data_IF_603598748460
#
_entry.id   IF_603598748460
#
_cell.length_a   1.000
_cell.length_b   1.000
_cell.length_c   1.000
_cell.angle_alpha   90.00
_cell.angle_beta   90.00
_cell.angle_gamma   90.00
#
_symmetry.space_group_name_H-M   'P 1'
#
loop_
_entity.id
_entity.type
_entity.pdbx_description
1 polymer ?
#
# COMPACT_ATOMS: atom_id res chain seq x y z
N UNK A 1 -1.29 16.34 23.14
CA UNK A 1 -2.28 15.79 22.54
C UNK A 1 -2.45 14.28 23.06
N UNK A 2 -3.82 13.94 23.90
CA UNK A 2 -3.70 12.01 24.03
C UNK A 2 -3.83 11.49 22.64
N UNK A 3 -3.24 10.49 22.44
CA UNK A 3 -3.16 9.54 21.05
C UNK A 3 -4.57 9.22 20.47
N UNK A 4 -5.45 9.38 21.42
CA UNK A 4 -7.09 8.68 21.66
C UNK A 4 -7.37 9.74 20.77
N UNK A 5 -6.83 10.92 20.85
CA UNK A 5 -7.83 12.20 20.61
C UNK A 5 -7.40 12.56 19.68
N UNK A 6 -6.62 12.06 18.87
CA UNK A 6 -5.66 12.51 17.35
C UNK A 6 -5.91 11.03 17.02
N UNK A 7 -6.63 9.93 17.41
CA UNK A 7 -7.27 9.21 16.87
C UNK A 7 -8.94 9.43 16.01
N UNK A 8 -9.58 9.83 17.42
CA UNK A 8 -11.26 10.79 17.04
C UNK A 8 -10.81 11.36 15.55
N UNK A 9 -9.57 12.56 16.17
CA UNK A 9 -9.98 13.80 14.32
C UNK A 9 -9.08 12.59 13.47
N UNK A 10 -8.45 11.43 13.05
CA UNK A 10 -8.52 10.99 11.91
C UNK A 10 -9.25 10.29 11.50
N UNK A 11 -10.52 9.74 12.62
CA UNK A 11 -11.61 8.97 12.23
C UNK A 11 -12.82 10.26 11.30
N UNK A 12 -12.76 11.12 12.01
CA UNK A 12 -13.54 12.27 11.57
C UNK A 12 -13.19 12.56 9.77
N UNK A 13 -11.64 13.02 10.06
CA UNK A 13 -11.34 13.19 8.74
C UNK A 13 -10.97 12.71 7.22
N UNK A 14 -11.22 11.06 7.79
CA UNK A 14 -11.41 9.80 7.20
C UNK A 14 -12.71 10.26 6.76
N UNK A 15 -13.86 10.18 7.44
CA UNK A 15 -15.10 9.98 6.98
C UNK A 15 -15.41 11.20 6.36
N UNK A 16 -14.48 12.72 6.37
CA UNK A 16 -14.82 14.06 5.83
C UNK A 16 -14.27 13.55 4.19
N UNK A 17 -13.21 13.18 4.03
CA UNK A 17 -12.76 12.32 2.75
C UNK A 17 -13.17 11.42 1.88
N UNK A 18 -14.74 11.12 2.41
CA UNK A 18 -15.51 9.74 1.76
C UNK A 18 -16.35 10.56 1.45
N UNK A 19 -17.27 11.45 2.38
CA UNK A 19 -18.08 12.14 1.77
C UNK A 19 -17.65 13.23 0.66
N UNK A 20 -16.42 13.74 0.46
CA UNK A 20 -15.52 14.79 -0.23
C UNK A 20 -15.96 13.60 -1.66
N UNK A 21 -16.32 12.25 -1.94
CA UNK A 21 -16.32 11.57 -2.90
C UNK A 21 -15.07 11.20 -3.21
N UNK A 22 -13.53 11.40 -2.61
CA UNK A 22 -11.99 11.10 -2.84
C UNK A 22 -12.35 9.40 -2.57
N UNK A 23 -11.84 8.65 -3.77
CA UNK A 23 -11.24 6.92 -4.02
C UNK A 23 -10.84 6.83 -2.25
N UNK A 24 -11.37 5.63 -1.97
CA UNK A 24 -11.16 5.42 -0.42
C UNK A 24 -10.20 4.89 -0.29
N UNK A 25 -9.13 4.49 -1.34
CA UNK A 25 -7.40 4.43 -0.96
C UNK A 25 -6.75 5.31 -0.48
N UNK A 26 -7.12 6.48 -1.49
CA UNK A 26 -6.51 7.93 -1.43
C UNK A 26 -6.80 8.40 0.33
N UNK A 27 -8.29 7.98 0.86
CA UNK A 27 -8.59 8.38 1.84
C UNK A 27 -7.79 7.68 3.56
N UNK A 28 -7.69 6.51 2.78
CA UNK A 28 -7.03 5.89 3.64
C UNK A 28 -5.64 6.45 3.92
N UNK A 29 -4.65 5.97 2.49
CA UNK A 29 -3.21 6.40 2.39
C UNK A 29 -3.41 8.15 3.09
N UNK A 30 -4.34 9.21 2.67
CA UNK A 30 -3.55 10.44 3.71
C UNK A 30 -4.11 10.38 5.20
N UNK A 31 -5.30 9.80 5.62
CA UNK A 31 -5.51 9.86 6.72
C UNK A 31 -4.22 8.86 7.80
N UNK A 32 -3.95 7.68 7.02
CA UNK A 32 -3.08 6.65 7.65
C UNK A 32 -1.94 7.09 7.77
N UNK A 33 -1.26 7.65 6.67
CA UNK A 33 0.22 8.47 6.70
C UNK A 33 0.23 9.87 7.56
N UNK A 34 -0.66 10.39 7.01
CA UNK A 34 -0.70 11.67 8.72
C UNK A 34 -0.89 11.53 9.87
N UNK A 35 -1.96 10.03 10.21
CA UNK A 35 -1.21 9.77 11.63
C UNK A 35 -0.55 9.64 11.93
N UNK A 36 0.10 8.29 11.50
CA UNK A 36 1.52 8.24 11.71
C UNK A 36 2.50 9.52 11.62
N UNK A 37 2.32 9.64 10.85
CA UNK A 37 3.01 11.09 11.27
C UNK A 37 2.92 12.38 11.90
N UNK A 38 2.00 12.28 12.33
CA UNK A 38 1.50 13.41 13.70
C UNK A 38 1.70 12.25 14.70
N UNK A 39 2.13 11.34 15.24
CA UNK A 39 2.06 10.26 16.26
C UNK A 39 4.01 9.73 16.33
N UNK A 40 4.54 9.40 15.14
CA UNK A 40 5.46 8.84 15.63
C UNK A 40 6.62 9.63 14.86
N UNK A 41 6.55 10.66 13.85
CA UNK A 41 7.10 11.73 13.25
C UNK A 41 7.19 11.10 11.52
N UNK A 42 7.94 11.98 11.09
CA UNK A 42 8.04 11.87 9.31
C UNK A 42 8.45 10.59 8.95
N UNK A 43 9.96 10.43 9.81
CA UNK A 43 10.78 9.07 9.36
C UNK A 43 10.05 7.78 9.98
N UNK A 44 9.04 7.38 11.00
CA UNK A 44 7.95 6.15 10.46
C UNK A 44 7.19 6.15 9.42
N UNK A 45 6.59 7.33 9.83
CA UNK A 45 5.60 7.43 8.51
C UNK A 45 6.11 6.88 7.04
N UNK A 46 7.81 7.38 6.55
CA UNK A 46 8.13 7.24 5.37
C UNK A 46 8.61 5.50 5.59
N UNK A 47 9.31 5.26 6.23
CA UNK A 47 9.36 3.43 6.67
C UNK A 47 8.31 2.98 6.49
N UNK A 48 7.31 2.97 7.21
CA UNK A 48 6.06 2.40 7.34
C UNK A 48 5.36 2.03 5.61
N UNK A 49 5.54 3.26 4.81
CA UNK A 49 5.26 3.63 3.42
C UNK A 49 5.88 2.70 2.47
N UNK A 50 7.11 3.01 2.75
CA UNK A 50 8.11 1.82 2.24
C UNK A 50 8.10 0.48 1.92
N UNK A 51 7.97 -0.22 3.18
CA UNK A 51 7.63 -1.45 3.89
C UNK A 51 6.24 -1.92 2.96
N UNK A 52 5.47 -1.25 3.20
CA UNK A 52 4.16 -1.51 2.58
C UNK A 52 4.05 -1.34 1.07
N UNK A 53 4.98 -0.53 0.58
CA UNK A 53 4.90 -0.34 -0.85
C UNK A 53 5.72 -1.80 -1.33
N UNK A 54 6.51 -1.69 -0.73
CA UNK A 54 7.93 -3.35 -1.35
C UNK A 54 6.95 -4.57 -1.08
N UNK A 55 6.23 -4.97 -0.12
CA UNK A 55 5.38 -6.13 -0.03
C UNK A 55 4.63 -5.66 -0.92
N UNK A 56 3.77 -5.43 -1.31
CA UNK A 56 2.88 -4.84 -2.99
C UNK A 56 3.65 -5.10 -3.76
N UNK A 57 4.80 -4.74 -3.99
CA UNK A 57 5.59 -5.40 -5.59
C UNK A 57 6.20 -6.94 -5.34
N UNK A 58 6.46 -6.93 -4.25
CA UNK A 58 7.15 -8.65 -4.11
C UNK A 58 6.20 -9.36 -3.88
N UNK A 59 4.51 -9.51 -3.84
CA UNK A 59 3.67 -9.72 -3.83
C UNK A 59 3.81 -11.82 -4.57
N UNK A 60 3.66 -12.22 -3.71
CA UNK A 60 3.93 -13.96 -4.33
C UNK A 60 3.42 -13.92 -5.89
N UNK A 61 2.10 -13.21 -5.88
CA UNK A 61 0.89 -13.05 -7.16
C UNK A 61 1.80 -12.58 -8.30
N UNK A 62 2.54 -11.71 -8.13
CA UNK A 62 3.19 -11.51 -9.07
C UNK A 62 4.19 -11.94 -9.99
N UNK A 63 4.99 -12.86 -9.09
CA UNK A 63 6.41 -13.63 -9.14
C UNK A 63 5.57 -14.88 -10.15
N UNK A 64 4.18 -14.96 -10.39
CA UNK A 64 3.61 -15.98 -11.23
C UNK A 64 3.69 -15.66 -12.61
N UNK A 65 4.12 -14.56 -13.23
CA UNK A 65 4.30 -14.03 -14.49
C UNK A 65 5.29 -13.98 -14.92
N UNK A 66 6.25 -13.73 -14.32
CA UNK A 66 7.89 -13.78 -14.99
C UNK A 66 8.27 -15.91 -14.78
N UNK A 67 7.46 -16.06 -14.19
CA UNK A 67 7.47 -17.84 -13.96
C UNK A 67 7.49 -18.37 -15.45
N UNK A 68 5.58 -18.09 -15.52
CA UNK A 68 4.81 -18.20 -16.88
C UNK A 68 5.85 -17.99 -18.03
N UNK A 69 6.22 -16.90 -18.21
CA UNK A 69 7.10 -16.40 -19.27
C UNK A 69 8.35 -17.00 -19.68
N UNK A 70 9.11 -17.68 -18.42
CA UNK A 70 10.39 -18.72 -18.24
C UNK A 70 9.94 -19.72 -18.85
N UNK A 71 8.80 -20.11 -18.29
CA UNK A 71 8.38 -21.73 -18.81
C UNK A 71 7.71 -21.86 -20.47
N UNK A 72 7.20 -20.47 -21.12
CA UNK A 72 7.01 -20.53 -22.17
C UNK A 72 8.28 -20.52 -23.32
N UNK A 73 9.14 -19.74 -23.05
CA UNK A 73 10.65 -19.79 -23.53
C UNK A 73 11.42 -21.24 -23.62
N UNK A 74 11.14 -21.76 -22.55
CA UNK A 74 11.47 -23.43 -22.26
C UNK A 74 11.02 -23.96 -23.38
N UNK A 75 9.71 -23.99 -23.31
CA UNK A 75 8.79 -24.74 -24.32
C UNK A 75 8.90 -25.10 -25.63
N UNK A 76 9.15 -23.42 -25.95
CA UNK A 76 9.94 -22.78 -26.95
C UNK A 76 10.73 -23.73 -27.43
N UNK A 77 12.00 -23.15 -26.86
CA UNK A 77 13.18 -23.63 -27.06
C UNK A 77 13.58 -24.94 -26.85
N UNK A 78 12.29 -26.35 -26.36
CA UNK A 78 12.48 -27.70 -26.60
C UNK A 78 11.15 -27.65 -27.11
N UNK A 79 11.11 -26.77 -28.26
CA UNK A 79 10.21 -27.30 -29.63
C UNK A 79 8.77 -27.90 -29.77
N UNK A 80 8.46 -27.62 -28.48
CA UNK A 80 6.84 -27.36 -27.93
C UNK A 80 6.16 -26.14 -28.63
N UNK A 81 6.35 -25.58 -29.85
CA UNK A 81 5.83 -24.86 -30.45
C UNK A 81 4.67 -25.03 -30.81
#
# INVERSE_FOLDING_TARGET
MSETLIGAWGIVALFFCLVARLPVGMALLVVGFGGIWVIDGQRAAIATMSSETYSSITAYSLSIIPLFVLMGNMAGAAGYS
#
